data_IF_646786430572
#
_entry.id   IF_646786430572
#
_cell.length_a   1.000
_cell.length_b   1.000
_cell.length_c   1.000
_cell.angle_alpha   90.00
_cell.angle_beta   90.00
_cell.angle_gamma   90.00
#
_symmetry.space_group_name_H-M   'P 1'
#
loop_
_entity.id
_entity.type
_entity.pdbx_description
1 polymer ?
#
# COMPACT_ATOMS: atom_id res chain seq x y z
N UNK A 1 -23.77 16.46 -7.36
CA UNK A 1 -23.09 17.62 -7.42
C UNK A 1 -23.76 18.76 -6.08
N UNK A 2 -24.54 19.09 -6.16
CA UNK A 2 -25.61 20.21 -5.30
C UNK A 2 -24.86 19.45 -3.94
N UNK A 3 -24.89 18.49 -3.43
CA UNK A 3 -24.68 18.13 -2.07
C UNK A 3 -23.11 18.93 -1.23
N UNK A 4 -22.59 18.43 -2.42
CA UNK A 4 -21.23 19.21 -2.42
C UNK A 4 -20.74 20.56 -2.04
N UNK A 5 -21.23 21.38 -3.00
CA UNK A 5 -21.15 22.87 -3.01
C UNK A 5 -22.24 23.50 -1.86
N UNK A 6 -23.18 23.08 -1.50
CA UNK A 6 -23.94 22.92 -0.53
C UNK A 6 -23.14 22.84 1.05
N UNK A 7 -22.54 22.19 1.32
CA UNK A 7 -21.28 22.06 2.32
C UNK A 7 -20.16 22.45 2.02
N UNK A 8 -19.84 22.67 0.90
CA UNK A 8 -18.46 23.94 0.86
C UNK A 8 -18.98 25.48 0.86
N UNK A 9 -20.33 25.92 0.50
CA UNK A 9 -20.95 26.72 1.35
C UNK A 9 -21.55 27.18 2.64
N UNK A 10 -21.35 26.32 3.58
CA UNK A 10 -21.65 26.04 4.91
C UNK A 10 -20.42 26.09 5.91
N UNK A 11 -19.31 26.16 4.97
CA UNK A 11 -18.31 25.75 5.75
C UNK A 11 -16.78 26.47 4.89
N UNK A 12 -15.67 27.13 5.22
CA UNK A 12 -14.47 27.22 4.82
C UNK A 12 -13.60 26.23 5.01
N UNK A 13 -13.66 24.90 5.72
CA UNK A 13 -12.57 24.43 6.33
C UNK A 13 -12.13 23.38 5.25
N UNK A 14 -11.20 22.67 4.94
CA UNK A 14 -11.06 21.56 4.28
C UNK A 14 -11.91 20.25 4.32
N UNK A 15 -12.18 19.88 3.29
CA UNK A 15 -13.56 18.57 3.06
C UNK A 15 -12.52 17.51 2.62
N UNK A 16 -12.76 16.29 3.06
CA UNK A 16 -12.71 15.15 2.68
C UNK A 16 -14.29 14.34 2.51
N UNK A 17 -13.54 13.95 1.31
CA UNK A 17 -14.75 12.85 0.32
C UNK A 17 -14.18 11.50 0.54
N UNK A 18 -15.11 11.15 1.00
CA UNK A 18 -15.40 9.00 1.03
C UNK A 18 -15.85 8.99 -0.25
N UNK A 19 -15.07 8.19 -1.02
CA UNK A 19 -15.57 7.13 -2.25
C UNK A 19 -17.22 7.84 -2.89
N UNK A 20 -16.82 9.31 -3.28
CA UNK A 20 -17.78 9.63 -4.09
C UNK A 20 -18.24 8.89 -5.38
N UNK A 21 -19.60 9.24 -6.14
CA UNK A 21 -19.47 8.41 -7.60
C UNK A 21 -18.21 8.92 -8.38
N UNK A 22 -18.09 7.50 -9.43
CA UNK A 22 -17.00 7.72 -9.88
C UNK A 22 -16.73 9.23 -10.81
N UNK A 23 -17.88 9.41 -11.75
CA UNK A 23 -17.88 10.68 -12.52
C UNK A 23 -17.58 11.36 -11.40
N UNK A 24 -18.04 11.96 -10.43
CA UNK A 24 -17.34 13.20 -9.41
C UNK A 24 -15.60 12.91 -8.76
N UNK A 25 -15.35 11.23 -8.25
CA UNK A 25 -14.19 11.20 -7.91
C UNK A 25 -13.27 11.42 -9.12
N UNK A 26 -13.63 11.52 -10.49
CA UNK A 26 -12.39 12.04 -11.26
C UNK A 26 -12.35 13.33 -11.73
N UNK A 27 -13.24 13.63 -11.21
CA UNK A 27 -13.11 15.57 -11.70
C UNK A 27 -12.78 16.00 -10.70
N UNK A 28 -11.19 16.00 -10.54
CA UNK A 28 -10.24 17.11 -9.28
C UNK A 28 -10.42 18.10 -9.67
N UNK A 29 -10.56 19.18 -10.76
CA UNK A 29 -11.20 20.62 -10.58
C UNK A 29 -12.20 20.99 -9.89
N UNK A 30 -13.51 19.75 -9.94
CA UNK A 30 -14.94 20.17 -9.73
C UNK A 30 -14.33 19.95 -7.90
N UNK A 31 -13.65 18.96 -7.49
CA UNK A 31 -13.13 18.59 -6.36
C UNK A 31 -12.46 19.90 -5.47
N UNK A 32 -11.52 20.37 -6.19
CA UNK A 32 -10.94 21.30 -5.26
C UNK A 32 -11.52 22.35 -5.27
N UNK A 33 -12.18 23.01 -6.02
CA UNK A 33 -13.09 24.04 -6.53
C UNK A 33 -13.94 23.93 -5.34
N UNK A 34 -14.31 22.75 -4.59
CA UNK A 34 -15.47 22.72 -4.12
C UNK A 34 -14.93 22.69 -2.49
N UNK A 35 -13.60 22.76 -2.09
CA UNK A 35 -12.98 22.97 -0.89
C UNK A 35 -12.51 21.23 -0.43
N UNK A 36 -12.59 20.65 -1.11
CA UNK A 36 -12.34 18.71 -1.14
C UNK A 36 -10.51 19.47 -1.08
N UNK A 37 -10.03 18.76 -0.04
CA UNK A 37 -8.38 18.24 -0.10
C UNK A 37 -7.83 16.97 0.14
N UNK A 38 -8.92 15.96 0.56
CA UNK A 38 -8.37 14.62 0.13
C UNK A 38 -9.56 14.33 -0.05
N UNK A 39 -9.05 13.14 -1.06
CA UNK A 39 -10.16 12.77 -1.75
C UNK A 39 -9.74 10.69 -1.35
N UNK A 40 -10.39 10.28 -1.01
CA UNK A 40 -10.47 8.59 -0.17
C UNK A 40 -11.06 8.08 -0.90
N UNK A 41 -9.96 7.14 -1.82
CA UNK A 41 -10.82 6.29 -2.97
C UNK A 41 -11.06 4.87 -2.74
N UNK A 42 -11.53 4.74 -1.89
CA UNK A 42 -11.92 3.46 -0.77
C UNK A 42 -10.16 2.75 -0.53
N UNK A 43 -10.14 1.33 -0.74
CA UNK A 43 -9.37 0.43 -0.65
C UNK A 43 -9.21 -0.17 -1.77
N UNK A 44 -8.69 -0.16 -3.09
CA UNK A 44 -8.09 -0.79 -4.27
C UNK A 44 -7.39 -1.82 -3.81
N UNK A 45 -5.84 -1.78 -3.12
CA UNK A 45 -4.81 -2.24 -2.52
C UNK A 45 -5.45 -3.81 -2.24
N UNK A 46 -6.20 -3.48 -1.14
CA UNK A 46 -7.34 -4.80 -0.76
C UNK A 46 -8.35 -5.30 -1.77
N UNK A 47 -8.77 -5.08 -2.75
CA UNK A 47 -9.60 -5.52 -3.63
C UNK A 47 -8.89 -6.12 -4.48
N UNK A 48 -7.30 -5.67 -5.23
CA UNK A 48 -6.45 -6.53 -5.95
C UNK A 48 -6.31 -7.42 -5.16
N UNK A 49 -5.31 -7.26 -3.55
CA UNK A 49 -4.97 -8.56 -3.22
C UNK A 49 -6.08 -9.25 -3.28
N UNK A 50 -7.38 -9.51 -2.53
CA UNK A 50 -8.59 -10.30 -2.74
C UNK A 50 -8.12 -11.00 -3.96
N UNK A 51 -8.18 -10.43 -5.31
CA UNK A 51 -8.90 -10.92 -6.58
C UNK A 51 -7.72 -11.92 -6.64
N UNK A 52 -6.02 -11.08 -6.67
CA UNK A 52 -5.24 -12.22 -7.19
C UNK A 52 -4.92 -13.09 -6.19
N UNK A 53 -5.51 -13.09 -4.86
CA UNK A 53 -5.39 -14.31 -4.14
C UNK A 53 -6.24 -15.67 -4.66
N UNK A 54 -7.63 -14.64 -4.94
CA UNK A 54 -8.43 -15.55 -5.58
C UNK A 54 -7.94 -16.66 -7.30
N UNK A 55 -7.51 -15.73 -7.68
CA UNK A 55 -6.98 -15.89 -9.49
C UNK A 55 -5.93 -17.23 -8.70
N UNK A 56 -5.10 -17.09 -8.36
CA UNK A 56 -4.02 -18.35 -8.11
C UNK A 56 -4.50 -19.46 -7.40
N UNK A 57 -5.99 -19.59 -6.38
CA UNK A 57 -6.51 -20.55 -5.95
C UNK A 57 -7.37 -21.13 -6.93
N UNK A 58 -8.06 -20.49 -7.90
CA UNK A 58 -8.68 -20.68 -9.30
C UNK A 58 -7.79 -21.19 -10.24
N UNK A 59 -7.19 -21.13 -10.50
CA UNK A 59 -5.78 -21.36 -11.50
C UNK A 59 -5.57 -22.99 -10.56
N UNK A 60 -4.62 -22.98 -9.74
CA UNK A 60 -4.60 -24.22 -8.94
C UNK A 60 -5.53 -25.33 -8.84
N UNK A 61 -6.85 -24.83 -8.17
CA UNK A 61 -7.93 -26.12 -8.36
C UNK A 61 -8.69 -26.76 -9.72
N UNK A 62 -7.96 -25.38 -10.87
CA UNK A 62 -8.16 -25.99 -12.44
C UNK A 62 -7.31 -26.79 -12.90
N UNK A 63 -6.19 -27.37 -12.07
CA UNK A 63 -5.24 -28.33 -12.47
C UNK A 63 -4.22 -27.17 -13.05
N UNK A 64 -4.19 -26.38 -13.17
CA UNK A 64 -2.76 -25.07 -13.28
C UNK A 64 -1.61 -25.90 -12.26
N UNK A 65 -0.53 -26.23 -13.27
CA UNK A 65 0.65 -26.36 -12.42
C UNK A 65 1.43 -24.83 -11.75
N UNK A 66 2.32 -25.72 -11.15
CA UNK A 66 2.86 -24.14 -9.88
C UNK A 66 3.41 -23.81 -10.73
N UNK A 67 4.56 -24.35 -11.60
CA UNK A 67 5.27 -23.93 -12.31
C UNK A 67 4.68 -22.22 -13.33
N UNK A 68 3.49 -22.20 -13.46
CA UNK A 68 2.27 -21.54 -14.41
C UNK A 68 2.46 -19.92 -13.69
N UNK A 69 2.36 -19.91 -12.14
CA UNK A 69 1.83 -18.92 -11.41
C UNK A 69 3.23 -18.01 -11.52
N UNK A 70 4.55 -18.25 -11.57
CA UNK A 70 5.82 -17.53 -11.79
C UNK A 70 5.46 -15.88 -12.38
N UNK A 71 4.84 -16.26 -13.61
CA UNK A 71 4.23 -15.06 -14.21
C UNK A 71 3.35 -13.82 -13.21
N UNK A 72 2.54 -14.54 -12.52
CA UNK A 72 1.91 -13.77 -11.65
C UNK A 72 2.20 -13.08 -9.83
N UNK A 73 3.72 -14.04 -10.01
CA UNK A 73 4.25 -13.81 -8.59
C UNK A 73 5.29 -12.41 -8.49
N UNK A 74 4.91 -11.57 -7.41
CA UNK A 74 5.93 -10.76 -7.86
C UNK A 74 7.60 -11.29 -7.82
N UNK A 75 8.53 -10.36 -8.63
CA UNK A 75 9.63 -10.47 -8.52
C UNK A 75 10.66 -10.55 -6.97
N UNK A 76 11.59 -11.60 -7.10
CA UNK A 76 12.55 -11.29 -5.89
C UNK A 76 12.93 -10.03 -5.55
N UNK A 77 13.32 -9.39 -6.64
CA UNK A 77 13.84 -7.77 -6.24
C UNK A 77 12.88 -6.89 -5.62
N UNK A 78 11.06 -7.27 -5.98
CA UNK A 78 10.36 -6.24 -5.47
C UNK A 78 9.88 -6.85 -4.13
N UNK A 79 10.25 -7.93 -3.81
CA UNK A 79 9.60 -8.56 -2.36
C UNK A 79 10.94 -8.07 -1.58
N UNK A 80 11.90 -8.33 -1.81
CA UNK A 80 13.37 -7.60 -1.20
C UNK A 80 13.27 -5.82 -1.09
N UNK A 81 12.87 -4.84 -2.13
CA UNK A 81 12.39 -3.73 -1.68
C UNK A 81 11.64 -3.29 -0.70
N UNK A 82 10.04 -4.00 -1.29
CA UNK A 82 8.91 -3.75 -0.03
C UNK A 82 9.20 -4.21 1.30
N UNK A 83 10.23 -5.62 1.55
CA UNK A 83 10.09 -5.86 3.15
C UNK A 83 11.17 -5.33 3.46
N UNK A 84 12.02 -4.41 2.45
CA UNK A 84 13.25 -3.69 3.12
C UNK A 84 14.54 -4.98 3.91
N UNK A 85 14.43 -6.06 2.89
CA UNK A 85 15.06 -7.02 4.28
C UNK A 85 17.03 -7.01 3.99
N UNK A 86 17.03 -6.10 3.40
CA UNK A 86 18.55 -6.04 3.15
C UNK A 86 19.17 -5.20 4.08
N UNK A 87 18.32 -3.87 4.60
CA UNK A 87 18.47 -3.26 5.53
C UNK A 87 18.54 -3.91 7.31
N UNK A 88 17.16 -4.51 6.94
CA UNK A 88 17.22 -5.77 8.57
C UNK A 88 18.49 -6.11 8.69
N UNK A 89 19.00 -6.99 7.42
CA UNK A 89 19.72 -7.78 7.93
C UNK A 89 21.23 -7.02 7.94
N UNK A 90 21.42 -5.61 7.31
CA UNK A 90 22.54 -4.68 7.37
C UNK A 90 22.31 -4.45 8.99
N UNK A 91 21.46 -3.80 9.29
CA UNK A 91 21.24 -3.90 11.46
C UNK A 91 21.19 -4.60 12.15
N UNK A 92 20.66 -6.11 11.54
CA UNK A 92 20.86 -7.04 12.59
C UNK A 92 22.81 -7.65 12.45
N UNK A 93 23.59 -7.06 11.51
CA UNK A 93 24.85 -7.73 11.21
C UNK A 93 25.89 -6.43 12.25
N UNK A 94 25.44 -5.25 12.04
CA UNK A 94 25.49 -4.12 13.05
C UNK A 94 25.77 -4.66 14.55
N UNK A 95 24.14 -5.07 14.93
CA UNK A 95 23.76 -5.37 16.22
C UNK A 95 24.99 -6.85 16.73
N UNK A 96 25.10 -7.17 15.87
CA UNK A 96 26.08 -8.69 16.24
C UNK A 96 27.42 -8.13 16.32
N UNK A 97 28.22 -7.23 15.72
CA UNK A 97 29.27 -6.99 15.79
C UNK A 97 29.58 -6.09 16.82
N UNK A 98 28.61 -4.97 17.31
CA UNK A 98 28.40 -4.19 18.52
C UNK A 98 28.44 -5.10 19.62
N UNK A 99 28.17 -5.92 19.84
CA UNK A 99 27.90 -7.29 21.08
C UNK A 99 29.37 -7.96 21.02
N UNK A 100 29.76 -8.50 20.01
CA UNK A 100 31.14 -9.23 20.21
C UNK A 100 32.21 -8.39 20.38
N UNK A 101 32.35 -7.41 19.74
CA UNK A 101 33.35 -6.40 20.32
C UNK A 101 33.27 -5.77 22.00
N UNK A 102 31.78 -5.10 21.88
CA UNK A 102 31.53 -4.26 23.35
C UNK A 102 31.61 -5.30 24.48
N UNK A 103 31.64 -6.64 24.48
CA UNK A 103 31.67 -7.49 25.04
C UNK A 103 33.02 -7.97 25.08
N UNK A 104 33.92 -7.82 24.83
CA UNK A 104 35.32 -7.68 24.82
C UNK A 104 36.12 -6.73 25.15
N UNK A 105 35.71 -5.46 25.22
CA UNK A 105 35.97 -4.29 25.99
C UNK A 105 35.92 -4.23 27.67
N UNK A 106 34.82 -5.36 27.81
CA UNK A 106 34.33 -5.27 29.67
C UNK A 106 34.76 -6.40 30.04
N UNK A 107 36.06 -7.18 29.60
CA UNK A 107 37.01 -7.84 30.19
C UNK A 107 38.22 -7.53 30.23
N UNK A 108 38.66 -6.42 31.25
CA UNK A 108 39.65 -6.48 32.61
C UNK A 108 39.05 -6.38 33.87
#
# INVERSE_FOLDING_TARGET
MAQLEAVHRSTHLPLTVLSPPVEVGTNLDFLAGNGVRVLMAGNPAYAMAVKSIYDCFAFLKNGGAISGLSEFEASSDLLKSVTQIDELMGLQKSILHSLFFGLKSKRF
#
